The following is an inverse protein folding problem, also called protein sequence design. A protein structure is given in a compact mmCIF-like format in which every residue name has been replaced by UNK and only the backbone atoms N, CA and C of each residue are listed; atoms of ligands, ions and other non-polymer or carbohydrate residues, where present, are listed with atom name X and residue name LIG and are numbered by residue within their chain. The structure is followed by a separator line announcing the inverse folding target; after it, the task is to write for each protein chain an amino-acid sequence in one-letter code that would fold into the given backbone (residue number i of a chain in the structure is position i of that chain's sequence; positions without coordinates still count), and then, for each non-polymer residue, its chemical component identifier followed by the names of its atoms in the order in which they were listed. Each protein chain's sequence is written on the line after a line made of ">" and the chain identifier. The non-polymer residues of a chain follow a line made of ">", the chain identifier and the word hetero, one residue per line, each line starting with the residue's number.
data_IF_517580163225
#
_entry.id   IF_517580163225
#
_cell.length_a   1.000
_cell.length_b   1.000
_cell.length_c   1.000
_cell.angle_alpha   90.00
_cell.angle_beta   90.00
_cell.angle_gamma   90.00
#
_symmetry.space_group_name_H-M   'P 1'
#
loop_
_entity.id
_entity.type
_entity.pdbx_description
1 polymer ?
#
# COMPACT_ATOMS: atom_id res chain seq x y z
N UNK A 1 9.76 -18.94 -11.84
CA UNK A 1 8.68 -19.47 -11.48
C UNK A 1 9.00 -18.97 -9.64
N UNK A 2 7.87 -18.77 -9.09
CA UNK A 2 7.65 -18.69 -7.64
C UNK A 2 7.05 -20.30 -7.06
N UNK A 3 7.77 -20.58 -6.52
CA UNK A 3 6.96 -21.55 -5.68
C UNK A 3 6.66 -21.80 -4.31
N UNK A 4 5.27 -21.77 -4.03
CA UNK A 4 5.04 -21.45 -2.36
C UNK A 4 4.85 -22.79 -2.06
N UNK A 5 5.47 -22.59 -0.68
CA UNK A 5 5.47 -24.23 -0.53
C UNK A 5 4.45 -24.43 0.95
N UNK A 6 3.79 -25.41 0.94
CA UNK A 6 2.24 -25.26 1.60
C UNK A 6 2.36 -26.13 2.62
N UNK A 7 3.87 -26.06 3.78
CA UNK A 7 3.89 -26.97 4.79
C UNK A 7 3.96 -26.75 6.37
N UNK A 8 3.11 -26.03 7.11
CA UNK A 8 2.87 -25.78 8.51
C UNK A 8 1.35 -26.41 8.43
N UNK A 9 1.32 -28.02 9.02
CA UNK A 9 0.17 -28.14 9.98
C UNK A 9 -1.30 -27.69 9.63
N UNK A 10 -1.91 -28.35 9.11
CA UNK A 10 -3.73 -28.69 8.93
C UNK A 10 -4.37 -27.57 9.11
N UNK A 11 -4.45 -26.49 7.96
CA UNK A 11 -5.67 -25.75 7.95
C UNK A 11 -5.79 -25.65 6.07
N UNK A 12 -6.28 -26.34 5.61
CA UNK A 12 -6.68 -26.10 4.16
C UNK A 12 -5.99 -25.13 3.29
N UNK A 13 -4.83 -25.60 2.16
CA UNK A 13 -4.08 -24.84 1.19
C UNK A 13 -4.80 -24.39 0.50
N UNK A 14 -5.66 -23.14 0.13
CA UNK A 14 -6.54 -22.78 -0.24
C UNK A 14 -5.97 -21.18 -0.76
N UNK A 15 -5.81 -20.45 -1.94
CA UNK A 15 -5.39 -19.28 -2.40
C UNK A 15 -6.18 -18.36 -1.51
N UNK A 16 -5.32 -17.62 -1.39
CA UNK A 16 -6.38 -16.73 -0.17
C UNK A 16 -7.43 -16.01 -0.74
N UNK A 17 -8.47 -15.82 -0.12
CA UNK A 17 -10.09 -15.49 -0.30
C UNK A 17 -10.01 -14.00 -0.97
N UNK A 18 -10.96 -13.90 -1.53
CA UNK A 18 -10.76 -12.22 -1.90
C UNK A 18 -11.17 -11.23 -0.89
N UNK A 19 -11.19 -11.94 0.35
CA UNK A 19 -11.09 -10.65 1.34
C UNK A 19 -10.47 -10.92 2.62
N UNK A 20 -8.79 -11.64 1.99
CA UNK A 20 -7.65 -12.19 3.13
C UNK A 20 -6.78 -10.73 2.56
N UNK A 21 -6.16 -10.41 3.67
CA UNK A 21 -5.16 -9.14 4.17
C UNK A 21 -3.56 -9.57 3.35
N UNK A 22 -2.74 -9.76 3.04
CA UNK A 22 -1.39 -10.15 2.53
C UNK A 22 -0.82 -9.22 3.79
N UNK A 23 0.20 -9.57 4.66
CA UNK A 23 1.06 -8.85 5.22
C UNK A 23 2.67 -9.26 4.99
N UNK A 24 3.56 -8.24 4.32
CA UNK A 24 5.02 -8.63 4.24
C UNK A 24 5.67 -8.92 5.69
N UNK A 25 5.97 -10.25 5.95
CA UNK A 25 7.03 -9.54 7.05
C UNK A 25 8.65 -10.03 7.05
N UNK A 26 9.58 -9.41 7.11
CA UNK A 26 10.68 -9.76 7.14
C UNK A 26 11.64 -9.72 8.52
N UNK A 27 11.08 -8.99 9.60
CA UNK A 27 11.56 -9.22 10.68
C UNK A 27 11.94 -7.89 11.24
N UNK A 28 11.70 -6.89 10.19
CA UNK A 28 11.71 -5.21 10.36
C UNK A 28 10.89 -4.33 11.49
N UNK A 29 11.25 -3.52 12.07
CA UNK A 29 10.36 -2.77 12.77
C UNK A 29 9.43 -2.35 11.90
N UNK A 30 9.59 -1.72 10.60
CA UNK A 30 8.90 -1.10 9.99
C UNK A 30 7.68 -2.82 9.23
N UNK A 31 8.27 -3.43 9.06
CA UNK A 31 6.91 -4.96 9.25
C UNK A 31 6.46 -5.26 10.38
N UNK A 32 7.01 -5.16 11.59
CA UNK A 32 6.12 -4.92 12.71
C UNK A 32 4.76 -4.01 12.85
N UNK A 33 5.03 -2.79 12.59
CA UNK A 33 4.23 -1.78 11.97
C UNK A 33 3.56 -1.98 11.29
N UNK A 34 3.63 -2.64 9.91
CA UNK A 34 2.84 -3.13 8.91
C UNK A 34 1.84 -3.94 9.45
N UNK A 35 2.02 -5.31 10.45
CA UNK A 35 1.06 -6.18 10.74
C UNK A 35 0.49 -5.16 11.92
N UNK A 36 1.04 -4.95 12.98
CA UNK A 36 0.12 -4.01 13.81
C UNK A 36 -0.82 -3.30 13.38
N UNK A 37 -0.49 -2.59 12.60
CA UNK A 37 -1.64 -1.63 11.60
C UNK A 37 -2.56 -2.12 11.01
N UNK A 38 -2.40 -3.32 10.12
CA UNK A 38 -2.93 -4.28 9.57
C UNK A 38 -4.12 -4.85 10.81
N UNK A 39 -3.20 -5.26 11.96
CA UNK A 39 -4.07 -6.24 13.15
C UNK A 39 -5.42 -4.94 13.90
N UNK A 40 -4.81 -3.44 13.68
CA UNK A 40 -5.54 -2.74 14.25
C UNK A 40 -7.13 -2.11 13.45
N UNK A 41 -6.71 -2.58 11.85
CA UNK A 41 -7.89 -2.63 10.62
C UNK A 41 -8.47 -3.59 10.22
N UNK A 42 -8.17 -4.67 10.63
CA UNK A 42 -8.80 -5.74 10.20
C UNK A 42 -10.15 -6.22 10.57
N UNK A 43 -10.40 -5.56 11.89
CA UNK A 43 -11.39 -6.36 12.50
C UNK A 43 -12.52 -5.48 12.03
N UNK A 44 -13.94 -6.58 11.83
CA UNK A 44 -14.94 -5.74 11.86
C UNK A 44 -14.95 -5.69 10.36
N UNK A 45 -13.92 -5.59 9.21
CA UNK A 45 -14.61 -5.90 7.94
C UNK A 45 -14.47 -7.20 7.15
N UNK A 46 -14.26 -8.67 8.12
CA UNK A 46 -14.59 -9.49 7.58
C UNK A 46 -13.62 -10.29 6.81
N UNK A 47 -12.13 -9.85 6.91
CA UNK A 47 -11.14 -10.61 5.83
C UNK A 47 -10.40 -11.75 7.18
N UNK A 48 -9.39 -12.01 6.23
CA UNK A 48 -8.05 -12.78 7.25
C UNK A 48 -7.39 -12.27 6.81
N UNK A 49 -5.92 -12.90 7.74
CA UNK A 49 -4.59 -11.90 7.23
C UNK A 49 -4.02 -13.24 6.95
N UNK A 50 -3.09 -12.92 5.96
CA UNK A 50 -2.62 -14.05 4.97
C UNK A 50 -0.72 -13.30 5.91
N UNK A 51 0.05 -13.70 6.88
CA UNK A 51 1.45 -13.46 7.13
C UNK A 51 2.16 -14.18 6.11
N UNK A 52 3.14 -13.42 5.01
CA UNK A 52 4.26 -13.26 4.34
C UNK A 52 5.48 -13.55 4.63
N UNK A 53 5.88 -14.10 4.23
CA UNK A 53 7.68 -13.82 4.47
C UNK A 53 8.10 -14.57 3.02
N UNK A 54 9.44 -13.58 2.67
CA UNK A 54 10.22 -14.41 1.46
C UNK A 54 11.49 -14.59 2.07
N UNK A 55 12.31 -15.81 1.44
CA UNK A 55 13.36 -16.60 1.98
C UNK A 55 14.37 -16.69 0.53
N UNK A 56 15.53 -16.37 0.74
CA UNK A 56 16.67 -16.60 -0.57
C UNK A 56 17.71 -17.08 0.15
N UNK A 57 18.50 -17.52 -0.70
CA UNK A 57 19.53 -18.24 -0.43
C UNK A 57 20.44 -17.24 -0.29
N UNK A 58 21.22 -16.57 0.75
CA UNK A 58 22.11 -15.81 0.49
C UNK A 58 23.39 -16.02 -0.75
N UNK A 59 23.53 -15.14 -1.37
CA UNK A 59 24.20 -15.54 -2.30
C UNK A 59 26.37 -15.21 -1.95
N UNK A 60 26.70 -15.74 -1.57
CA UNK A 60 27.87 -15.67 -1.07
C UNK A 60 28.84 -15.10 -2.11
N UNK A 61 28.89 -13.74 -2.02
CA UNK A 61 30.01 -13.01 -3.22
C UNK A 61 31.13 -14.07 -3.65
N UNK A 62 31.38 -14.66 -5.19
CA UNK A 62 31.46 -15.23 -5.38
C UNK A 62 33.64 -14.80 -4.97
N UNK A 63 34.32 -14.72 -4.26
CA UNK A 63 35.15 -14.88 -3.97
C UNK A 63 35.88 -15.89 -5.60
N UNK A 64 37.03 -14.83 -6.20
CA UNK A 64 37.86 -15.52 -7.46
C UNK A 64 38.17 -16.86 -6.60
N UNK A 65 37.57 -18.19 -6.99
CA UNK A 65 38.16 -19.73 -6.30
C UNK A 65 38.26 -20.15 -7.80
N UNK A 66 39.47 -20.38 -7.96
CA UNK A 66 39.83 -21.22 -8.96
C UNK A 66 39.57 -22.65 -9.36
N UNK A 67 38.68 -23.05 -8.43
CA UNK A 67 37.76 -24.47 -8.93
C UNK A 67 36.41 -24.26 -8.10
N UNK A 68 35.27 -24.31 -8.49
CA UNK A 68 33.85 -24.29 -8.70
C UNK A 68 34.06 -25.91 -7.57
N UNK A 69 34.13 -25.72 -6.31
CA UNK A 69 33.55 -26.57 -5.54
C UNK A 69 31.99 -26.61 -5.13
N UNK A 70 31.51 -26.93 -5.74
CA UNK A 70 30.14 -28.04 -5.86
C UNK A 70 29.40 -28.38 -4.44
N UNK A 71 29.99 -26.97 -3.08
CA UNK A 71 29.38 -27.98 -1.80
C UNK A 71 27.77 -27.83 -1.63
N UNK A 72 27.24 -29.34 -1.45
CA UNK A 72 25.94 -29.49 -1.75
C UNK A 72 25.37 -28.45 0.04
N UNK A 73 24.48 -27.21 -0.34
CA UNK A 73 23.99 -25.98 -0.27
C UNK A 73 22.53 -26.84 0.54
N UNK A 74 22.57 -27.01 1.75
CA UNK A 74 20.85 -27.28 2.52
C UNK A 74 20.30 -26.14 2.89
N UNK A 75 19.80 -26.14 1.58
CA UNK A 75 18.41 -24.75 1.51
C UNK A 75 17.51 -25.11 2.54
N UNK A 76 17.00 -25.96 2.92
CA UNK A 76 15.83 -26.23 3.69
C UNK A 76 16.12 -25.91 5.10
N UNK A 77 17.24 -25.43 5.61
CA UNK A 77 17.30 -24.15 6.87
C UNK A 77 16.79 -23.41 6.87
N UNK A 78 16.98 -22.37 5.53
CA UNK A 78 16.95 -21.09 5.71
C UNK A 78 15.20 -21.31 5.32
N UNK A 79 14.44 -21.99 4.74
CA UNK A 79 12.95 -22.07 4.71
C UNK A 79 12.43 -22.64 5.72
N UNK A 80 12.85 -23.22 6.69
CA UNK A 80 12.47 -23.77 7.60
C UNK A 80 12.73 -22.74 9.05
N UNK A 81 13.68 -21.79 9.43
CA UNK A 81 13.75 -20.72 10.04
C UNK A 81 12.77 -20.11 9.70
N UNK A 82 12.56 -19.26 8.25
CA UNK A 82 11.50 -18.44 7.70
C UNK A 82 9.71 -19.22 7.89
N UNK A 83 9.79 -20.06 7.70
CA UNK A 83 8.85 -20.68 8.11
C UNK A 83 8.45 -20.80 9.80
N UNK A 84 9.42 -21.38 10.43
CA UNK A 84 8.84 -21.19 11.67
C UNK A 84 9.07 -19.74 12.39
N UNK A 85 9.57 -18.67 12.25
CA UNK A 85 9.38 -17.36 12.47
C UNK A 85 8.23 -16.78 12.22
N UNK A 86 7.48 -16.90 10.88
CA UNK A 86 5.95 -16.61 10.43
C UNK A 86 4.37 -17.21 10.92
N UNK A 87 4.88 -18.66 11.31
CA UNK A 87 4.12 -19.52 12.35
C UNK A 87 3.69 -19.38 13.53
N UNK A 88 4.70 -18.63 14.21
CA UNK A 88 4.81 -18.24 15.82
C UNK A 88 4.14 -16.92 15.47
N UNK A 89 4.72 -15.61 15.14
CA UNK A 89 3.55 -14.77 14.44
C UNK A 89 2.21 -14.94 14.38
N UNK A 90 1.81 -15.69 13.27
CA UNK A 90 0.45 -16.42 13.26
C UNK A 90 -0.30 -17.09 14.20
N UNK A 91 0.15 -17.71 14.95
CA UNK A 91 -0.18 -18.40 15.80
C UNK A 91 -0.55 -17.40 17.04
N UNK A 92 0.24 -16.75 17.57
CA UNK A 92 0.27 -15.57 18.67
C UNK A 92 -1.28 -15.02 18.71
N UNK A 93 -0.99 -14.00 17.21
CA UNK A 93 -2.23 -13.40 16.45
C UNK A 93 -3.41 -14.02 16.47
N UNK A 94 -3.26 -15.47 16.00
CA UNK A 94 -4.84 -16.23 15.61
C UNK A 94 -5.26 -16.68 16.88
N UNK A 95 -4.57 -16.60 18.57
CA UNK A 95 -5.59 -16.89 19.77
C UNK A 95 -5.76 -15.48 20.37
N UNK A 96 -5.76 -14.12 19.15
CA UNK A 96 -6.35 -12.88 19.68
C UNK A 96 -6.94 -12.29 18.81
N UNK A 97 -6.93 -12.44 17.45
CA UNK A 97 -8.00 -11.74 16.58
C UNK A 97 -9.54 -12.57 16.25
N UNK A 98 -10.26 -12.07 16.07
CA UNK A 98 -11.78 -12.81 15.52
C UNK A 98 -11.32 -13.18 13.89
N UNK A 99 -10.38 -13.02 13.05
CA UNK A 99 -10.16 -13.26 12.46
C UNK A 99 -9.02 -14.51 11.47
N UNK A 100 -9.23 -14.99 10.75
CA UNK A 100 -8.14 -16.21 10.48
C UNK A 100 -7.16 -15.66 9.97
N UNK A 101 -6.00 -16.41 10.39
CA UNK A 101 -4.51 -16.03 10.29
C UNK A 101 -3.83 -16.88 9.94
N UNK A 102 -3.11 -16.77 8.80
CA UNK A 102 -2.24 -17.82 7.74
C UNK A 102 -1.27 -17.36 7.85
N UNK A 103 0.16 -18.45 7.89
CA UNK A 103 1.56 -18.16 6.86
C UNK A 103 1.57 -18.77 6.22
N UNK A 104 2.47 -18.35 5.26
CA UNK A 104 2.94 -18.76 4.14
C UNK A 104 4.39 -18.26 4.04
N UNK A 105 5.77 -19.22 3.53
CA UNK A 105 6.84 -18.44 2.65
C UNK A 105 6.86 -18.56 1.78
N UNK A 106 7.29 -18.13 0.67
CA UNK A 106 8.03 -17.86 -0.82
C UNK A 106 9.71 -18.22 -0.73
N UNK A 107 9.97 -18.67 -2.01
CA UNK A 107 10.95 -18.89 -2.49
C UNK A 107 11.76 -17.60 -3.50
N UNK A 108 12.31 -17.00 -3.53
CA UNK A 108 12.72 -15.65 -4.34
C UNK A 108 13.19 -13.79 -3.80
N UNK A 109 12.50 -13.57 -5.08
CA UNK A 109 12.67 -11.78 -4.39
C UNK A 109 11.58 -11.13 -3.45
N UNK A 110 11.43 -10.70 -2.36
CA UNK A 110 10.66 -10.17 -1.84
C UNK A 110 9.69 -9.87 -1.99
N UNK A 111 9.86 -8.63 -3.22
CA UNK A 111 8.58 -7.93 -4.05
C UNK A 111 7.66 -8.80 -4.62
N UNK A 112 8.51 -10.15 -5.31
CA UNK A 112 7.95 -11.28 -6.36
C UNK A 112 7.26 -12.14 -5.57
N UNK A 113 7.68 -12.14 -4.06
CA UNK A 113 6.80 -13.68 -3.75
C UNK A 113 5.46 -12.87 -2.99
N UNK A 114 5.45 -11.44 -2.45
CA UNK A 114 4.62 -10.56 -2.08
C UNK A 114 3.57 -9.89 -2.90
N UNK A 115 4.06 -9.73 -4.35
CA UNK A 115 3.10 -9.45 -5.50
C UNK A 115 2.46 -10.80 -6.03
N UNK A 116 2.99 -12.03 -5.96
CA UNK A 116 2.22 -13.19 -6.30
C UNK A 116 1.61 -13.85 -5.03
N UNK A 117 1.49 -13.37 -4.09
CA UNK A 117 0.77 -14.05 -2.73
C UNK A 117 -0.61 -12.82 -2.89
N UNK A 118 -0.30 -11.72 -3.27
CA UNK A 118 -1.11 -10.64 -2.99
C UNK A 118 -2.03 -10.86 -4.41
N UNK A 119 -1.83 -11.36 -5.44
CA UNK A 119 -3.07 -11.77 -6.56
C UNK A 119 -4.22 -11.43 -6.17
N UNK A 120 -4.82 -12.32 -5.69
CA UNK A 120 -6.28 -13.12 -5.29
C UNK A 120 -6.15 -12.35 -3.60
N UNK A 121 -5.48 -11.54 -2.95
CA UNK A 121 -5.99 -10.86 -1.77
C UNK A 121 -6.88 -9.53 -2.34
N UNK A 122 -7.35 -8.91 -1.17
CA UNK A 122 -7.96 -7.48 -0.78
C UNK A 122 -7.28 -6.75 -0.97
N UNK A 123 -6.18 -6.62 -0.29
CA UNK A 123 -5.48 -5.77 0.03
C UNK A 123 -3.69 -6.39 0.37
N UNK A 124 -2.80 -5.84 0.29
CA UNK A 124 -1.68 -5.90 0.06
C UNK A 124 -0.93 -5.03 1.27
N UNK A 125 -0.20 -5.10 2.33
CA UNK A 125 0.27 -4.39 3.56
C UNK A 125 1.40 -4.34 4.19
N UNK A 126 2.89 -3.66 3.67
CA UNK A 126 3.58 -3.70 4.07
C UNK A 126 4.47 -2.36 5.02
N UNK A 127 5.89 -3.31 5.74
CA UNK A 127 6.92 -1.92 5.75
C UNK A 127 7.02 -0.91 4.81
N UNK A 128 7.35 0.21 4.83
CA UNK A 128 8.04 1.46 4.07
C UNK A 128 9.26 1.24 3.80
N UNK A 129 10.08 0.05 4.57
CA UNK A 129 11.32 -0.45 4.69
C UNK A 129 12.09 -1.72 5.27
N UNK A 130 12.96 -2.22 5.08
CA UNK A 130 13.21 -3.89 5.43
C UNK A 130 14.39 -3.74 6.15
N UNK A 131 15.39 -5.41 6.41
CA UNK A 131 16.01 -5.45 6.97
C UNK A 131 17.16 -4.63 6.63
N UNK A 132 17.67 -4.35 5.12
CA UNK A 132 18.64 -4.15 4.33
C UNK A 132 18.61 -2.08 4.39
N UNK A 133 17.68 -1.73 4.86
CA UNK A 133 17.08 -0.22 4.56
C UNK A 133 17.96 0.63 4.55
N UNK A 134 19.30 0.94 3.54
CA UNK A 134 19.88 2.35 4.18
C UNK A 134 19.27 3.42 5.44
N UNK A 135 19.39 4.00 6.03
CA UNK A 135 18.89 4.58 7.61
C UNK A 135 18.64 6.02 6.89
N UNK A 136 18.90 6.58 5.87
CA UNK A 136 18.29 7.68 5.45
C UNK A 136 16.86 7.67 4.11
N UNK A 137 16.84 6.42 3.48
CA UNK A 137 15.80 6.72 2.46
C UNK A 137 14.66 6.06 3.15
N UNK A 138 13.63 6.72 2.83
CA UNK A 138 12.47 6.96 3.55
C UNK A 138 11.07 5.46 2.90
N UNK A 139 11.85 4.79 2.13
CA UNK A 139 11.02 4.00 0.94
C UNK A 139 12.39 2.46 0.78
N UNK A 140 12.13 1.86 0.78
CA UNK A 140 12.80 0.57 0.61
C UNK A 140 12.27 0.49 -1.02
N UNK A 141 13.28 -0.54 -1.71
CA UNK A 141 13.08 -1.56 -3.13
C UNK A 141 11.83 -2.12 -3.34
N UNK A 142 11.50 -3.24 -2.10
CA UNK A 142 10.30 -4.17 -2.15
C UNK A 142 8.93 -3.62 -2.18
N UNK A 143 9.20 -2.15 -1.06
CA UNK A 143 8.32 -0.95 -0.85
C UNK A 143 7.04 -0.52 -2.26
N UNK A 144 8.38 0.18 -2.98
CA UNK A 144 8.25 0.38 -4.11
C UNK A 144 8.37 -0.28 -5.26
N UNK A 145 8.48 -1.60 -5.89
CA UNK A 145 8.10 -2.52 -6.51
C UNK A 145 6.70 -3.28 -6.16
N UNK A 146 6.20 -3.22 -4.76
CA UNK A 146 4.83 -3.28 -4.61
C UNK A 146 4.18 -2.59 -4.66
N UNK A 147 4.16 -0.81 -4.57
CA UNK A 147 3.48 -0.23 -4.62
C UNK A 147 2.88 0.15 -6.21
N UNK A 148 4.40 -0.27 -7.06
CA UNK A 148 4.13 0.48 -8.92
C UNK A 148 3.24 -1.03 -8.98
N UNK A 149 3.40 -2.40 -8.76
CA UNK A 149 3.25 -3.81 -9.45
C UNK A 149 2.52 -4.24 -9.15
N UNK A 150 1.94 -3.93 -7.71
CA UNK A 150 0.61 -4.35 -7.17
C UNK A 150 -0.76 -4.83 -7.77
N UNK A 151 -1.62 -5.92 -8.21
CA UNK A 151 -2.80 -5.86 -8.90
C UNK A 151 -3.73 -5.71 -7.87
N UNK A 152 -3.58 -5.00 -6.55
CA UNK A 152 -4.38 -5.05 -5.26
C UNK A 152 -4.01 -3.86 -4.89
N UNK A 153 -4.85 -2.97 -3.74
CA UNK A 153 -4.50 -1.40 -3.42
C UNK A 153 -3.31 -2.13 -2.41
N UNK A 154 -2.28 -1.25 -2.40
CA UNK A 154 -0.93 -1.40 -1.26
C UNK A 154 -0.39 -0.28 -0.14
N UNK A 155 -0.78 -0.82 0.77
CA UNK A 155 -0.74 0.03 2.53
C UNK A 155 0.75 -0.04 2.22
N UNK A 156 1.53 0.80 2.37
CA UNK A 156 3.23 0.84 2.96
C UNK A 156 3.05 1.44 4.06
N UNK A 157 3.25 1.40 5.10
CA UNK A 157 3.56 2.03 6.58
C UNK A 157 4.49 2.21 7.22
N UNK A 158 5.07 3.57 7.39
CA UNK A 158 5.99 3.94 7.38
C UNK A 158 6.62 3.33 9.14
N UNK A 159 7.85 3.76 9.42
CA UNK A 159 8.60 2.45 10.64
C UNK A 159 8.24 3.23 11.92
N UNK A 160 7.92 5.01 11.79
CA UNK A 160 7.95 5.64 12.72
C UNK A 160 6.67 6.04 13.09
N UNK A 161 5.71 5.71 12.80
CA UNK A 161 4.10 5.46 13.03
C UNK A 161 3.31 4.91 13.83
N UNK A 162 2.76 5.15 15.19
CA UNK A 162 1.85 4.58 16.00
C UNK A 162 0.79 4.32 14.91
N UNK A 163 0.66 2.48 14.95
CA UNK A 163 -0.21 1.79 14.06
C UNK A 163 -1.50 2.27 15.16
N UNK A 164 -2.71 2.04 14.63
CA UNK A 164 -4.02 2.74 14.89
C UNK A 164 -4.76 2.69 13.71
N UNK A 165 -6.49 2.37 13.82
CA UNK A 165 -7.53 2.29 13.13
C UNK A 165 -7.85 3.55 12.40
N UNK A 166 -7.69 3.35 10.88
CA UNK A 166 -8.30 4.81 10.01
C UNK A 166 -9.20 5.01 10.10
N UNK A 167 -9.42 5.98 10.69
CA UNK A 167 -10.58 6.91 11.24
C UNK A 167 -11.24 7.89 9.85
N UNK A 168 -9.88 8.79 10.17
CA UNK A 168 -10.24 9.77 8.42
C UNK A 168 -9.24 9.36 7.98
N UNK A 169 -9.42 9.63 6.50
CA UNK A 169 -8.90 8.91 5.36
C UNK A 169 -8.94 10.02 4.50
N UNK A 170 -7.53 10.61 4.17
CA UNK A 170 -7.40 11.51 3.39
C UNK A 170 -7.67 11.03 1.50
N UNK A 171 -8.11 11.29 0.82
CA UNK A 171 -8.08 11.02 -0.81
C UNK A 171 -7.65 12.35 -1.39
N UNK A 172 -6.54 11.89 -2.10
CA UNK A 172 -6.03 13.28 -3.40
C UNK A 172 -6.49 12.92 -4.53
N UNK A 173 -7.37 13.54 -5.17
CA UNK A 173 -8.20 13.20 -6.29
C UNK A 173 -7.93 14.59 -7.34
N UNK A 174 -8.00 14.23 -8.29
CA UNK A 174 -7.56 14.79 -9.64
C UNK A 174 -8.41 15.09 -11.01
N UNK A 175 -9.51 13.98 -10.46
CA UNK A 175 -10.50 13.58 -11.59
C UNK A 175 -10.13 12.88 -12.67
N UNK A 176 -8.87 12.24 -12.62
CA UNK A 176 -8.43 10.57 -13.26
C UNK A 176 -9.52 9.46 -12.82
N UNK A 177 -9.77 8.64 -14.24
CA UNK A 177 -10.05 7.37 -13.73
C UNK A 177 -9.74 7.06 -12.67
N UNK A 178 -8.29 6.98 -12.17
CA UNK A 178 -7.87 6.08 -11.06
C UNK A 178 -7.56 6.86 -9.96
N UNK A 179 -7.96 7.87 -10.17
CA UNK A 179 -8.79 8.82 -8.60
C UNK A 179 -9.71 8.71 -8.07
N UNK A 180 -10.51 8.33 -8.88
CA UNK A 180 -11.94 8.12 -8.90
C UNK A 180 -12.23 6.62 -7.98
N UNK A 181 -11.32 5.45 -8.12
CA UNK A 181 -11.14 4.18 -8.39
C UNK A 181 -10.06 4.24 -6.75
N UNK A 182 -9.51 5.44 -6.52
CA UNK A 182 -8.74 5.24 -5.22
C UNK A 182 -10.37 6.08 -4.58
N UNK A 183 -11.04 6.90 -4.66
CA UNK A 183 -12.24 7.46 -3.86
C UNK A 183 -12.98 6.43 -3.68
N UNK A 184 -13.10 5.67 -4.38
CA UNK A 184 -14.32 4.71 -3.99
C UNK A 184 -14.04 3.86 -3.08
N UNK A 185 -12.74 3.05 -3.43
CA UNK A 185 -12.15 2.46 -2.62
C UNK A 185 -11.97 2.69 -1.22
N UNK A 186 -11.19 3.73 -0.95
CA UNK A 186 -11.43 4.53 0.30
C UNK A 186 -12.74 4.92 1.33
N UNK A 187 -13.84 5.07 0.60
CA UNK A 187 -14.85 5.01 1.11
C UNK A 187 -15.50 3.61 1.48
N UNK A 188 -15.15 2.83 0.62
CA UNK A 188 -15.71 1.37 0.96
C UNK A 188 -14.73 0.72 2.11
N UNK A 189 -13.29 1.10 2.15
CA UNK A 189 -12.61 0.68 3.08
C UNK A 189 -12.52 1.23 4.88
N UNK A 190 -13.22 2.46 4.45
CA UNK A 190 -13.74 3.64 5.87
C UNK A 190 -14.82 2.67 7.08
N UNK A 191 -14.29 2.75 8.05
CA UNK A 191 -15.17 2.34 9.17
C UNK A 191 -16.29 3.09 9.39
N UNK A 192 -17.37 2.15 9.60
CA UNK A 192 -18.92 2.90 10.15
C UNK A 192 -18.24 4.20 11.09
N UNK A 193 -19.15 5.12 10.70
CA UNK A 193 -18.57 6.43 11.42
C UNK A 193 -17.18 7.28 11.08
N UNK A 194 -16.42 6.32 10.39
CA UNK A 194 -14.83 7.42 9.30
C UNK A 194 -15.81 8.42 8.44
N UNK A 195 -14.56 9.27 8.39
CA UNK A 195 -14.44 10.10 7.60
C UNK A 195 -13.55 9.81 6.70
N UNK A 196 -14.01 10.40 5.53
CA UNK A 196 -12.93 10.82 4.09
C UNK A 196 -13.19 12.29 3.40
N UNK A 197 -12.03 12.40 3.62
CA UNK A 197 -11.67 14.04 3.08
C UNK A 197 -10.81 13.94 1.86
N UNK A 198 -11.74 14.38 0.59
CA UNK A 198 -11.60 14.43 -0.59
C UNK A 198 -10.95 15.61 -1.11
N UNK A 199 -9.67 15.42 -1.24
CA UNK A 199 -8.87 16.99 -1.41
C UNK A 199 -8.19 16.57 -2.87
N UNK A 200 -8.65 18.11 -3.74
CA UNK A 200 -8.30 18.58 -5.42
C UNK A 200 -7.84 19.53 -4.95
N UNK A 201 -6.44 19.50 -5.43
CA UNK A 201 -5.17 20.57 -5.23
C UNK A 201 -4.85 21.47 -7.47
N UNK A 202 -5.45 22.08 -6.71
CA UNK A 202 -5.71 23.10 -8.31
C UNK A 202 -4.04 23.39 -8.53
N UNK A 203 -3.67 23.23 -9.08
CA UNK A 203 -2.00 23.72 -9.55
C UNK A 203 -1.99 24.98 -10.32
N UNK A 204 -1.48 26.11 -9.49
CA UNK A 204 -1.77 27.37 -9.72
C UNK A 204 -0.38 28.11 -10.49
N UNK A 205 0.55 26.77 -10.59
CA UNK A 205 1.96 27.10 -11.22
C UNK A 205 1.46 27.68 -12.85
N UNK A 206 1.93 28.87 -13.40
CA UNK A 206 1.66 29.32 -14.36
C UNK A 206 2.66 28.48 -15.62
N UNK A 207 2.38 27.60 -16.57
CA UNK A 207 2.63 27.22 -17.44
C UNK A 207 3.69 27.99 -18.02
N UNK A 208 4.74 28.16 -18.10
CA UNK A 208 5.64 29.13 -18.78
C UNK A 208 5.55 28.56 -20.02
N UNK A 209 4.56 28.98 -21.20
CA UNK A 209 4.27 28.83 -22.67
C UNK A 209 4.30 30.23 -22.97
N UNK A 210 5.76 31.20 -23.18
CA UNK A 210 5.83 31.75 -23.58
C UNK A 210 5.20 33.46 -23.14
N UNK A 211 5.52 34.22 -23.45
CA UNK A 211 5.32 35.65 -22.87
C UNK A 211 4.17 36.09 -22.52
N UNK A 212 3.02 35.46 -22.86
CA UNK A 212 1.50 35.23 -23.04
C UNK A 212 0.51 34.54 -21.55
N UNK A 213 1.03 34.59 -20.61
CA UNK A 213 0.52 33.35 -19.85
C UNK A 213 -1.17 34.18 -19.55
N UNK A 214 -2.03 33.50 -19.99
CA UNK A 214 -3.45 33.66 -20.36
C UNK A 214 -3.34 33.32 -18.67
N UNK A 215 -3.84 33.66 -17.79
CA UNK A 215 -5.14 33.58 -16.54
C UNK A 215 -6.08 33.12 -16.91
N UNK A 216 -6.53 32.10 -16.91
CA UNK A 216 -8.13 31.59 -16.20
C UNK A 216 -8.81 31.90 -15.38
N UNK A 217 -8.97 32.83 -14.90
CA UNK A 217 -9.83 32.75 -13.38
C UNK A 217 -10.60 31.81 -13.67
N UNK A 218 -11.48 31.32 -14.75
CA UNK A 218 -12.42 30.68 -14.99
C UNK A 218 -12.78 29.36 -14.36
N UNK A 219 -11.32 28.65 -14.72
CA UNK A 219 -10.72 27.57 -15.11
C UNK A 219 -10.97 26.69 -13.40
N UNK A 220 -10.23 27.15 -12.78
CA UNK A 220 -10.90 26.96 -11.26
C UNK A 220 -12.17 26.77 -10.59
N UNK A 221 -12.96 27.96 -11.07
CA UNK A 221 -13.81 27.71 -10.42
C UNK A 221 -14.90 26.42 -11.25
N UNK A 222 -14.83 26.63 -12.65
CA UNK A 222 -15.49 25.25 -13.21
C UNK A 222 -14.62 23.82 -13.02
N UNK A 223 -13.57 23.53 -11.94
CA UNK A 223 -13.15 22.55 -12.23
C UNK A 223 -13.30 22.79 -10.56
N UNK A 224 -13.62 23.49 -9.53
CA UNK A 224 -13.81 23.11 -8.25
C UNK A 224 -15.72 22.55 -8.56
N UNK A 225 -16.34 22.93 -9.69
CA UNK A 225 -18.08 22.49 -9.77
C UNK A 225 -17.82 21.84 -10.30
N UNK A 226 -17.17 20.74 -10.98
CA UNK A 226 -16.68 19.70 -12.07
C UNK A 226 -16.32 18.24 -10.34
N UNK A 227 -15.03 19.13 -9.66
CA UNK A 227 -15.07 17.96 -8.48
C UNK A 227 -15.92 18.34 -6.73
N UNK A 228 -17.06 19.09 -7.13
CA UNK A 228 -18.35 19.20 -5.84
C UNK A 228 -19.12 18.14 -6.64
N UNK A 229 -19.69 18.46 -7.80
CA UNK A 229 -20.50 16.89 -8.75
C UNK A 229 -19.69 15.60 -8.35
N UNK A 230 -18.53 15.14 -8.60
CA UNK A 230 -17.90 13.99 -8.46
C UNK A 230 -18.01 13.71 -6.89
N UNK A 231 -17.50 14.16 -6.28
CA UNK A 231 -17.74 14.43 -4.81
C UNK A 231 -19.10 13.86 -4.38
N UNK A 232 -20.34 14.57 -4.89
CA UNK A 232 -21.50 13.93 -4.40
C UNK A 232 -22.24 12.96 -5.24
N UNK A 233 -21.99 12.92 -6.17
CA UNK A 233 -22.32 11.62 -6.83
C UNK A 233 -21.66 10.49 -6.10
N UNK A 234 -20.02 10.54 -5.61
CA UNK A 234 -19.71 9.47 -5.07
C UNK A 234 -20.21 9.62 -3.69
N UNK A 235 -20.39 10.12 -2.45
CA UNK A 235 -20.76 10.49 -1.68
C UNK A 235 -22.46 9.69 -1.44
N UNK A 236 -23.05 9.88 -2.68
CA UNK A 236 -24.37 8.90 -2.31
C UNK A 236 -24.16 7.49 -2.26
N UNK A 237 -23.09 6.91 -3.13
CA UNK A 237 -22.98 5.96 -2.83
C UNK A 237 -22.21 5.16 -0.60
N UNK A 238 -21.53 6.39 -0.40
CA UNK A 238 -21.08 6.41 0.82
C UNK A 238 -22.18 6.70 1.79
N UNK A 239 -23.91 6.96 1.80
CA UNK A 239 -24.41 7.18 2.73
C UNK A 239 -25.09 5.88 3.26
N UNK A 240 -25.04 4.87 2.37
CA UNK A 240 -25.02 4.03 2.30
C UNK A 240 -24.72 3.00 3.54
N UNK A 241 -23.25 3.23 4.17
CA UNK A 241 -22.03 2.47 4.85
C UNK A 241 -22.08 3.93 6.18
N UNK A 242 -22.83 4.73 6.58
CA UNK A 242 -22.56 5.81 7.48
C UNK A 242 -21.50 6.65 7.77
N UNK A 243 -20.57 6.98 6.32
CA UNK A 243 -19.05 7.53 6.21
C UNK A 243 -19.32 8.72 6.24
N UNK A 244 -18.83 9.65 6.72
CA UNK A 244 -18.59 10.70 6.34
C UNK A 244 -17.53 11.44 4.70
N UNK A 245 -17.75 12.14 4.31
CA UNK A 245 -17.18 12.77 3.06
C UNK A 245 -17.07 14.00 3.19
N UNK A 246 -16.11 14.99 2.89
CA UNK A 246 -16.04 15.88 3.46
C UNK A 246 -15.08 16.78 2.00
N UNK A 247 -15.28 17.60 1.14
CA UNK A 247 -14.38 18.18 0.27
C UNK A 247 -12.98 19.33 1.09
N UNK A 248 -11.97 19.33 -0.30
CA UNK A 248 -11.35 19.86 0.40
C UNK A 248 -10.68 20.53 -1.42
N UNK A 249 -11.20 21.79 -1.44
CA UNK A 249 -10.58 22.48 -2.30
C UNK A 249 -9.45 23.51 -2.31
N UNK A 250 -7.86 22.66 -2.54
CA UNK A 250 -7.06 23.75 -2.55
C UNK A 250 -5.95 24.81 -3.60
N UNK A 251 -5.73 25.44 -3.29
CA UNK A 251 -4.86 26.04 -4.24
C UNK A 251 -3.21 25.87 -4.17
N UNK A 252 -2.50 25.29 -5.35
CA UNK A 252 -1.53 25.01 -4.60
C UNK A 252 -0.49 23.81 -5.58
N UNK A 253 0.75 23.42 -4.85
CA UNK A 253 1.48 21.98 -5.95
C UNK A 253 0.53 21.14 -5.01
N UNK A 254 0.17 20.16 -5.50
CA UNK A 254 -0.26 18.91 -5.01
C UNK A 254 0.65 17.67 -4.09
N UNK A 255 1.64 17.99 -4.29
CA UNK A 255 3.00 17.38 -3.34
C UNK A 255 3.10 17.75 -1.86
N UNK A 256 3.00 18.97 -2.25
CA UNK A 256 3.18 20.08 -0.71
C UNK A 256 1.64 20.11 -0.04
N UNK A 257 0.70 20.40 -0.78
CA UNK A 257 -0.67 20.52 0.21
C UNK A 257 -1.16 19.31 0.57
N UNK A 258 -1.05 18.17 -0.57
CA UNK A 258 -1.44 16.80 0.42
C UNK A 258 -0.77 16.32 1.63
N UNK A 259 0.80 16.44 1.75
CA UNK A 259 1.63 16.49 3.18
C UNK A 259 1.55 17.04 3.88
N UNK A 260 1.07 18.03 3.63
CA UNK A 260 0.22 19.12 4.93
C UNK A 260 -0.92 18.26 5.15
N UNK A 261 -2.08 18.31 4.40
CA UNK A 261 -3.56 17.59 4.80
C UNK A 261 -3.22 16.13 5.20
N UNK A 262 -2.32 15.49 4.88
CA UNK A 262 -1.24 14.62 5.48
C UNK A 262 -1.09 14.53 7.15
N UNK A 263 -0.75 15.25 7.83
CA UNK A 263 -0.55 15.57 8.96
C UNK A 263 -1.27 15.10 10.06
N UNK A 264 -3.24 15.53 9.52
CA UNK A 264 -4.12 15.54 10.29
C UNK A 264 -4.76 14.28 10.24
N UNK A 265 -4.25 13.19 9.47
CA UNK A 265 -5.11 12.39 8.95
C UNK A 265 -4.64 10.74 9.56
N UNK A 266 -5.15 9.18 9.10
CA UNK A 266 -5.23 8.28 10.09
C UNK A 266 -4.24 7.53 8.44
N UNK A 267 -5.07 7.71 7.46
CA UNK A 267 -4.43 7.29 5.96
C UNK A 267 -4.70 7.99 4.77
N UNK A 268 -3.70 8.13 3.83
CA UNK A 268 -3.51 8.76 2.73
C UNK A 268 -4.06 7.68 1.79
N UNK A 269 -4.89 8.00 1.00
CA UNK A 269 -4.75 7.24 -0.22
C UNK A 269 -5.15 8.19 -1.44
N UNK A 270 -4.07 7.51 -2.28
CA UNK A 270 -3.82 7.77 -3.91
C UNK A 270 -4.19 6.61 -4.82
N UNK A 271 -3.93 7.17 -6.31
CA UNK A 271 -4.77 6.48 -7.36
C UNK A 271 -3.03 5.98 -7.65
N UNK A 272 -2.62 4.82 -8.09
CA UNK A 272 -1.43 4.67 -8.65
C UNK A 272 -0.74 5.64 -9.61
N UNK A 273 -1.13 5.80 -10.77
CA UNK A 273 -1.57 7.12 -11.85
C UNK A 273 -2.43 8.23 -10.95
N UNK A 274 -2.42 9.07 -11.85
CA UNK A 274 -2.88 10.63 -12.26
C UNK A 274 -3.06 11.06 -14.28
N UNK A 275 -3.34 12.11 -14.21
CA UNK A 275 -3.19 12.88 -15.28
C UNK A 275 -1.97 12.41 -16.50
N UNK A 276 -1.41 12.81 -15.86
CA UNK A 276 0.12 12.69 -16.75
C UNK A 276 1.14 11.96 -16.95
N UNK A 277 0.59 10.44 -16.59
CA UNK A 277 1.16 9.06 -16.25
C UNK A 277 1.56 8.58 -18.22
N UNK A 278 2.67 8.35 -18.50
CA UNK A 278 2.78 8.30 -19.93
C UNK A 278 3.42 6.65 -19.37
N UNK A 279 2.94 5.96 -19.89
CA UNK A 279 2.98 4.23 -19.70
C UNK A 279 2.43 3.60 -18.98
N UNK A 280 2.83 1.85 -18.90
CA UNK A 280 1.87 0.99 -18.34
C UNK A 280 2.36 1.01 -16.83
N UNK A 281 3.66 0.70 -16.75
CA UNK A 281 4.77 0.29 -15.51
C UNK A 281 5.49 1.23 -14.66
N UNK A 282 5.07 2.66 -14.14
CA UNK A 282 5.26 3.71 -13.50
C UNK A 282 4.30 4.48 -13.13
N UNK A 283 4.68 4.19 -11.58
CA UNK A 283 3.63 5.04 -10.16
C UNK A 283 4.54 6.68 -10.45
N UNK A 284 2.89 7.03 -10.59
CA UNK A 284 2.62 8.71 -10.74
C UNK A 284 3.60 9.30 -9.56
N UNK A 285 4.14 10.73 -10.28
CA UNK A 285 4.87 11.75 -9.36
C UNK A 285 4.29 12.37 -8.32
N UNK A 286 3.37 12.57 -7.61
CA UNK A 286 2.54 12.66 -7.09
C UNK A 286 2.81 11.41 -5.61
N UNK A 287 2.33 10.29 -6.03
CA UNK A 287 2.10 9.36 -5.51
C UNK A 287 3.35 8.62 -5.13
N UNK A 288 4.53 8.74 -5.86
CA UNK A 288 5.92 8.28 -5.77
C UNK A 288 6.24 9.28 -4.29
N UNK A 289 6.01 10.50 -4.72
CA UNK A 289 6.76 11.75 -3.92
C UNK A 289 6.03 11.66 -2.51
N UNK A 290 4.45 11.00 -2.29
CA UNK A 290 4.32 11.19 -0.88
C UNK A 290 4.83 10.30 -0.46
N UNK A 291 4.81 8.74 -0.58
CA UNK A 291 5.50 7.53 -0.40
C UNK A 291 6.86 7.83 0.27
N UNK A 292 7.99 8.97 -0.23
CA UNK A 292 9.05 9.23 0.08
C UNK A 292 8.98 10.58 1.22
N UNK A 293 7.79 11.09 1.18
CA UNK A 293 8.22 12.22 2.08
C UNK A 293 6.94 12.64 3.51
N UNK A 294 5.95 11.66 3.17
CA UNK A 294 4.72 11.11 4.33
C UNK A 294 4.91 10.21 5.24
N UNK A 295 4.92 11.02 6.88
CA UNK A 295 4.74 9.98 7.99
C UNK A 295 3.60 9.43 8.17
N UNK A 296 2.71 8.92 7.61
CA UNK A 296 1.05 8.34 7.74
C UNK A 296 1.55 7.06 6.52
N UNK A 297 0.32 6.31 7.11
CA UNK A 297 0.48 4.77 6.09
C UNK A 297 -0.10 5.58 4.74
N UNK A 298 0.18 4.93 3.66
CA UNK A 298 -0.55 5.51 2.33
C UNK A 298 -0.89 4.04 1.68
N UNK A 299 -1.64 4.35 1.35
CA UNK A 299 -2.56 3.48 -0.02
C UNK A 299 -2.49 4.07 -1.24
N UNK A 300 -1.80 3.07 -2.22
CA UNK A 300 -1.87 2.92 -3.44
C UNK A 300 -2.77 2.52 -4.24
N UNK A 301 -3.62 2.67 -4.72
CA UNK A 301 -4.55 2.07 -5.33
C UNK A 301 -4.41 2.07 -7.19
N UNK A 302 -4.33 0.21 -7.49
CA UNK A 302 -3.86 0.42 -9.01
C UNK A 302 -5.11 0.59 -9.95
N UNK A 303 -5.04 0.64 -11.31
CA UNK A 303 -6.20 0.72 -11.94
C UNK A 303 -6.51 -0.64 -12.23
N UNK A 304 -7.96 -0.53 -12.07
CA UNK A 304 -8.67 -2.10 -11.98
C UNK A 304 -8.75 -2.36 -13.37
N UNK A 305 -8.16 -3.38 -14.00
CA UNK A 305 -8.34 -3.78 -15.44
C UNK A 305 -10.00 -4.07 -15.92
#
# INVERSE_FOLDING_TARGET
>A
MVIMDETVSSTSSSAPESDTWVVGLDGSDCAANALEWAVANVDGRGGGLALVTAWQIPVVGAYPMSTPVAVPFDDTQFHDAAAHDVAVVAAELGGRLDVAVTAAVGHGGPAQVLLEASRAAALLVIGSRGRGGFARLLLGSTSTQCATHASVPTIVVPGDVVPKRAETILVGCDGSPNSMIALRWAIQFAAPGGRVVVAWVWDTTPLAVGADAFFFPDASDLAAERFDHLVETTAEQARAGAVSVEREFVHGTPRSELASLAENVDLVVVGARGHGAVGAALLGSVSTWLLHHVHRPIAVVPLSD
#
